data_IF_655289187963
#
_entry.id   IF_655289187963
#
_cell.length_a   1.000
_cell.length_b   1.000
_cell.length_c   1.000
_cell.angle_alpha   90.00
_cell.angle_beta   90.00
_cell.angle_gamma   90.00
#
_symmetry.space_group_name_H-M   'P 1'
#
loop_
_entity.id
_entity.type
_entity.pdbx_description
1 polymer ?
#
# COMPACT_ATOMS: atom_id res chain seq x y z
N UNK A 1 -13.57 -21.14 7.71
CA UNK A 1 -12.65 -21.48 6.98
C UNK A 1 -13.30 -21.16 5.43
N UNK A 2 -14.10 -21.69 4.63
CA UNK A 2 -15.07 -21.28 3.66
C UNK A 2 -15.35 -19.87 3.69
N UNK A 3 -15.64 -19.25 4.62
CA UNK A 3 -16.09 -17.47 4.28
C UNK A 3 -14.39 -16.86 3.75
N UNK A 4 -13.87 -17.36 4.93
CA UNK A 4 -12.51 -16.99 4.18
C UNK A 4 -11.65 -16.80 3.02
N UNK A 5 -11.79 -18.05 2.75
CA UNK A 5 -12.04 -18.45 1.19
C UNK A 5 -12.29 -18.20 0.31
N UNK A 6 -13.67 -17.52 0.54
CA UNK A 6 -14.68 -16.89 -0.30
C UNK A 6 -14.27 -15.27 -0.45
N UNK A 7 -13.67 -14.74 0.80
CA UNK A 7 -13.14 -13.50 0.95
C UNK A 7 -11.95 -13.30 0.27
N UNK A 8 -11.05 -14.15 0.42
CA UNK A 8 -9.91 -14.01 -1.06
C UNK A 8 -10.08 -14.16 -2.53
N UNK A 9 -11.27 -15.05 -3.06
CA UNK A 9 -11.73 -15.47 -3.94
C UNK A 9 -12.20 -14.29 -4.99
N UNK A 10 -12.79 -13.03 -3.78
CA UNK A 10 -13.72 -12.06 -4.63
C UNK A 10 -12.52 -10.90 -4.10
N UNK A 11 -11.43 -11.11 -3.34
CA UNK A 11 -10.37 -10.20 -3.48
C UNK A 11 -9.56 -9.56 -4.93
N UNK A 12 -9.82 -8.26 -4.75
CA UNK A 12 -8.94 -7.54 -6.17
C UNK A 12 -7.70 -7.75 -6.70
N UNK A 13 -6.59 -8.36 -5.23
CA UNK A 13 -5.17 -8.76 -5.60
C UNK A 13 -4.74 -7.37 -4.89
N UNK A 14 -5.54 -6.13 -4.99
CA UNK A 14 -4.65 -5.08 -4.72
C UNK A 14 -4.66 -4.67 -2.76
N UNK A 15 -4.12 -3.80 -2.64
CA UNK A 15 -3.82 -3.01 -1.49
C UNK A 15 -4.57 -1.65 -1.41
N UNK A 16 -5.36 -1.24 -2.07
CA UNK A 16 -5.55 -0.08 -1.43
C UNK A 16 -6.53 0.32 -0.69
N UNK A 17 -7.14 1.49 -0.72
CA UNK A 17 -7.90 1.99 0.27
C UNK A 17 -9.30 1.07 0.67
N UNK A 18 -9.75 0.76 -0.15
CA UNK A 18 -11.30 -0.04 -0.29
C UNK A 18 -11.31 -1.36 -0.83
N UNK A 19 -9.81 -2.09 -0.96
CA UNK A 19 -9.96 -3.49 -1.36
C UNK A 19 -9.96 -4.30 -0.11
N UNK A 20 -10.83 -5.56 -0.43
CA UNK A 20 -11.69 -6.33 0.91
C UNK A 20 -10.73 -7.50 0.81
N UNK A 21 -10.13 -8.40 1.51
CA UNK A 21 -9.35 -9.49 1.49
C UNK A 21 -7.68 -9.36 1.79
N UNK A 22 -7.44 -8.20 1.29
CA UNK A 22 -5.92 -7.41 1.24
C UNK A 22 -5.38 -7.32 2.92
N UNK A 23 -6.32 -7.34 3.78
CA UNK A 23 -5.78 -7.42 5.61
C UNK A 23 -6.02 -9.19 5.63
N UNK A 24 -6.76 -9.98 5.32
CA UNK A 24 -7.19 -11.58 5.27
C UNK A 24 -6.30 -12.00 4.90
N UNK A 25 -5.80 -11.81 3.31
CA UNK A 25 -4.15 -11.97 2.87
C UNK A 25 -3.08 -11.52 3.30
N UNK A 26 -3.06 -10.22 4.21
CA UNK A 26 -1.71 -10.22 5.05
C UNK A 26 -1.65 -10.90 6.12
N UNK A 27 -2.31 -11.23 6.92
CA UNK A 27 -2.62 -11.83 8.30
C UNK A 27 -2.16 -13.58 7.81
N UNK A 28 -2.92 -13.94 6.75
CA UNK A 28 -2.60 -15.32 6.57
C UNK A 28 -1.11 -15.68 5.87
N UNK A 29 -0.75 -14.55 4.88
CA UNK A 29 1.34 -14.59 4.50
C UNK A 29 2.03 -14.68 5.38
N UNK A 30 1.44 -13.52 6.45
CA UNK A 30 2.41 -13.61 8.06
C UNK A 30 2.18 -14.72 8.61
N UNK A 31 1.04 -15.05 8.76
CA UNK A 31 1.17 -16.66 9.62
C UNK A 31 1.73 -17.80 8.94
N UNK A 32 1.80 -17.97 7.57
CA UNK A 32 2.82 -18.73 6.95
C UNK A 32 3.98 -18.28 6.99
N UNK A 33 4.71 -17.23 6.77
CA UNK A 33 6.16 -16.55 7.03
C UNK A 33 6.81 -16.69 5.57
N UNK A 34 5.75 -16.95 4.62
CA UNK A 34 6.47 -16.81 3.21
C UNK A 34 7.69 -15.82 2.58
N UNK A 35 8.37 -16.99 2.12
CA UNK A 35 9.90 -15.94 1.66
C UNK A 35 10.01 -16.27 0.27
N UNK A 36 9.77 -15.38 -0.99
CA UNK A 36 10.16 -15.61 -1.94
C UNK A 36 11.63 -16.58 -2.97
N UNK A 37 12.69 -16.35 -1.68
CA UNK A 37 13.84 -17.12 -1.66
C UNK A 37 13.97 -18.20 -0.60
N UNK A 38 12.76 -19.06 -0.50
CA UNK A 38 12.58 -20.53 0.07
C UNK A 38 11.87 -21.36 -0.82
N UNK A 39 11.96 -21.78 -1.87
CA UNK A 39 11.83 -22.86 -2.71
C UNK A 39 11.01 -23.85 -2.20
N UNK A 40 11.41 -24.34 -0.87
CA UNK A 40 10.38 -25.39 -0.03
C UNK A 40 9.15 -24.97 0.67
N UNK A 41 8.96 -23.57 0.41
CA UNK A 41 7.51 -23.18 0.63
C UNK A 41 6.86 -23.47 -0.54
N UNK A 42 6.99 -23.31 -2.01
CA UNK A 42 6.16 -24.06 -2.78
C UNK A 42 6.34 -24.82 -3.80
N UNK A 43 4.89 -25.41 -4.30
CA UNK A 43 5.38 -26.36 -5.33
C UNK A 43 5.72 -26.47 -6.31
N UNK A 44 5.88 -25.35 -7.25
CA UNK A 44 6.82 -25.03 -7.80
C UNK A 44 7.70 -23.55 -7.86
N UNK A 45 8.86 -23.74 -7.11
CA UNK A 45 9.58 -22.13 -6.86
C UNK A 45 9.90 -21.50 -8.15
N UNK A 46 9.92 -19.90 -7.03
CA UNK A 46 11.08 -19.08 -8.52
C UNK A 46 11.67 -19.82 -9.14
N UNK A 47 11.50 -19.30 -10.79
CA UNK A 47 12.05 -19.61 -11.97
C UNK A 47 12.40 -18.56 -12.29
N UNK A 48 13.95 -18.28 -12.57
CA UNK A 48 14.50 -17.01 -13.88
C UNK A 48 14.25 -17.05 -15.20
N UNK A 49 14.03 -18.27 -15.23
CA UNK A 49 13.53 -18.48 -16.77
C UNK A 49 12.06 -18.50 -17.02
N UNK A 50 11.00 -18.89 -15.89
CA UNK A 50 9.76 -18.10 -16.03
C UNK A 50 9.37 -17.44 -14.80
N UNK A 51 9.48 -16.15 -15.03
CA UNK A 51 9.82 -14.65 -13.55
C UNK A 51 8.20 -14.61 -13.27
N UNK A 52 7.39 -14.55 -14.43
CA UNK A 52 6.47 -14.24 -14.79
C UNK A 52 4.45 -15.37 -13.85
N UNK A 53 5.07 -16.32 -14.10
CA UNK A 53 4.55 -17.59 -13.79
C UNK A 53 4.55 -18.56 -12.64
N UNK A 54 5.71 -17.99 -12.10
CA UNK A 54 6.29 -18.42 -10.75
C UNK A 54 6.64 -17.46 -9.39
N UNK A 55 6.65 -18.05 -8.56
CA UNK A 55 6.56 -19.22 -8.02
C UNK A 55 4.66 -19.71 -7.83
N UNK A 56 4.73 -20.78 -8.15
CA UNK A 56 3.16 -21.30 -8.04
C UNK A 56 2.84 -22.26 -6.43
N UNK A 57 1.78 -21.92 -5.98
CA UNK A 57 0.96 -23.15 -4.78
C UNK A 57 1.86 -23.00 -3.62
N UNK A 58 1.18 -23.66 -2.81
CA UNK A 58 1.69 -23.74 -1.57
C UNK A 58 2.81 -25.14 -1.20
N UNK A 59 3.76 -25.59 -0.65
CA UNK A 59 3.89 -26.92 -0.56
C UNK A 59 3.41 -27.71 0.14
N UNK A 60 3.31 -26.85 1.33
CA UNK A 60 2.14 -28.09 2.51
C UNK A 60 0.83 -27.06 2.81
N UNK A 61 -0.02 -27.73 1.81
CA UNK A 61 -1.34 -27.09 1.67
C UNK A 61 -1.85 -27.39 3.60
N UNK A 62 -1.62 -28.37 4.32
CA UNK A 62 -2.46 -28.98 4.98
C UNK A 62 -1.91 -27.13 6.57
N UNK A 63 -0.61 -26.85 6.45
CA UNK A 63 0.11 -25.90 6.88
C UNK A 63 -0.39 -24.60 6.25
N UNK A 64 -0.52 -24.48 5.39
CA UNK A 64 -1.55 -23.33 5.10
C UNK A 64 -2.74 -23.28 4.91
N UNK A 65 -3.73 -24.09 5.19
CA UNK A 65 -5.24 -24.29 5.53
C UNK A 65 -5.44 -23.42 6.87
N UNK A 66 -4.68 -24.58 7.78
CA UNK A 66 -4.31 -24.05 9.39
C UNK A 66 -3.68 -22.88 9.31
N UNK A 67 -3.17 -22.05 8.69
CA UNK A 67 -2.58 -20.34 8.57
C UNK A 67 -3.64 -19.84 8.57
N UNK A 68 -4.26 -20.10 7.72
CA UNK A 68 -5.54 -19.66 6.79
C UNK A 68 -7.00 -19.33 8.29
N UNK A 69 -6.98 -20.39 8.50
CA UNK A 69 -8.31 -20.41 9.43
C UNK A 69 -7.81 -19.35 10.55
N UNK A 70 -6.41 -19.68 11.39
CA UNK A 70 -5.74 -18.87 12.42
C UNK A 70 -5.82 -17.59 11.42
N UNK A 71 -5.71 -16.86 10.67
CA UNK A 71 -5.62 -15.55 10.28
C UNK A 71 -6.69 -14.76 10.32
N UNK A 72 -7.84 -15.68 9.70
CA UNK A 72 -9.08 -15.38 9.70
C UNK A 72 -9.96 -15.10 11.10
N UNK A 73 -9.53 -15.97 11.76
CA UNK A 73 -9.94 -16.11 13.47
C UNK A 73 -9.37 -14.92 13.71
N UNK A 74 -7.82 -14.26 13.75
CA UNK A 74 -7.18 -12.81 13.80
C UNK A 74 -7.79 -11.84 13.48
N UNK A 75 -8.44 -12.00 12.20
CA UNK A 75 -8.59 -10.71 11.43
C UNK A 75 -10.58 -10.10 12.40
N UNK A 76 -11.15 -11.60 12.22
CA UNK A 76 -12.25 -11.17 12.88
C UNK A 76 -12.34 -10.73 14.96
N UNK A 77 -11.29 -11.43 15.23
CA UNK A 77 -11.29 -11.10 17.08
C UNK A 77 -10.78 -9.33 16.92
N UNK A 78 -10.23 -8.79 15.72
CA UNK A 78 -9.63 -7.86 16.14
C UNK A 78 -10.18 -6.28 14.98
N UNK A 79 -11.04 -7.50 14.16
CA UNK A 79 -11.64 -5.95 12.94
C UNK A 79 -13.23 -6.32 13.35
N UNK A 80 -13.65 -7.34 13.94
CA UNK A 80 -15.33 -8.28 13.49
C UNK A 80 -15.40 -8.27 12.34
N UNK A 81 -14.88 -8.81 10.97
CA UNK A 81 -15.58 -9.15 9.75
C UNK A 81 -13.78 -9.47 9.30
N UNK A 82 -14.13 -10.44 8.27
CA UNK A 82 -13.02 -10.75 7.31
C UNK A 82 -12.61 -9.91 6.08
N UNK A 83 -13.81 -9.43 5.93
CA UNK A 83 -13.69 -8.30 4.58
C UNK A 83 -13.40 -7.07 5.22
N UNK A 84 -12.65 -6.78 5.61
CA UNK A 84 -12.46 -5.70 6.23
C UNK A 84 -11.57 -5.02 5.10
N UNK A 85 -11.98 -3.73 4.62
CA UNK A 85 -10.93 -2.57 4.23
C UNK A 85 -9.81 -2.34 4.44
N UNK A 86 -8.60 -2.55 3.43
CA UNK A 86 -7.13 -2.12 3.78
C UNK A 86 -6.95 -0.86 4.60
N UNK A 87 -7.50 0.18 4.23
CA UNK A 87 -7.46 1.69 4.28
C UNK A 87 -8.52 1.48 5.55
N UNK A 88 -8.89 0.95 6.19
CA UNK A 88 -9.73 1.11 8.21
C UNK A 88 -8.83 0.45 8.78
N UNK A 89 -8.11 -0.22 8.02
CA UNK A 89 -6.57 -0.72 9.55
C UNK A 89 -5.70 0.03 8.78
N UNK A 90 -4.97 0.24 7.55
CA UNK A 90 -3.68 0.62 7.51
C UNK A 90 -4.01 2.24 7.04
N UNK A 91 -3.30 3.32 7.88
CA UNK A 91 -3.28 4.76 7.78
C UNK A 91 -2.06 5.53 7.52
N UNK A 92 -2.71 6.41 6.97
CA UNK A 92 -1.76 7.76 6.82
C UNK A 92 -1.84 8.55 7.95
N UNK A 93 -0.94 8.80 9.12
CA UNK A 93 -1.36 9.47 10.25
C UNK A 93 -0.17 10.61 10.38
N UNK A 94 -0.32 11.96 10.41
CA UNK A 94 0.35 12.88 10.14
C UNK A 94 -0.28 13.80 11.37
N UNK A 95 0.43 14.44 12.48
CA UNK A 95 -0.33 15.34 13.29
C UNK A 95 -1.96 15.40 13.44
N UNK A 96 -3.17 16.49 12.34
CA UNK A 96 -4.33 16.34 12.41
C UNK A 96 -5.27 15.07 11.38
N UNK A 97 -3.84 14.66 10.83
CA UNK A 97 -4.38 13.99 9.59
C UNK A 97 -4.17 12.28 10.36
N UNK A 98 -5.44 11.73 9.81
CA UNK A 98 -5.79 10.04 9.71
C UNK A 98 -6.54 9.41 8.60
N UNK A 99 -6.10 9.88 7.54
CA UNK A 99 -6.67 9.25 5.80
C UNK A 99 -6.02 7.59 5.78
N UNK A 100 -7.01 6.81 5.24
CA UNK A 100 -6.79 5.49 4.99
C UNK A 100 -5.31 5.41 3.43
N UNK A 101 -4.57 4.70 3.91
CA UNK A 101 -3.58 4.11 3.45
C UNK A 101 -3.64 3.32 2.68
N UNK A 102 -2.27 3.09 1.46
CA UNK A 102 -2.75 2.14 0.27
C UNK A 102 -1.33 1.84 0.28
N UNK A 103 -0.78 0.80 -0.78
CA UNK A 103 0.34 -0.29 -0.72
C UNK A 103 0.80 -1.04 0.76
N UNK A 104 1.44 -1.62 0.44
CA UNK A 104 1.76 -2.58 1.60
C UNK A 104 3.88 -2.89 1.46
N UNK A 105 3.98 -3.79 2.61
CA UNK A 105 5.14 -4.07 2.48
C UNK A 105 6.12 -4.63 1.50
N UNK A 106 6.00 -4.06 0.40
CA UNK A 106 6.54 -4.22 -0.96
C UNK A 106 6.80 -6.11 -1.09
N UNK A 107 8.15 -6.60 -1.15
CA UNK A 107 8.61 -7.68 -1.88
C UNK A 107 7.76 -9.28 -1.14
N UNK A 108 7.95 -9.21 0.10
CA UNK A 108 6.50 -10.24 0.73
C UNK A 108 5.51 -10.25 0.43
N UNK A 109 4.60 -9.40 -0.18
CA UNK A 109 3.21 -9.37 -1.22
C UNK A 109 3.40 -9.00 -2.49
N UNK A 110 4.57 -8.54 -2.78
CA UNK A 110 4.13 -8.73 -4.51
C UNK A 110 4.07 -6.93 -4.35
N UNK A 111 3.90 -5.96 -3.93
CA UNK A 111 3.46 -4.99 -3.98
C UNK A 111 4.23 -3.82 -4.74
N UNK A 112 3.85 -3.56 -6.08
CA UNK A 112 5.03 -2.46 -6.34
C UNK A 112 4.89 -0.78 -5.51
N UNK A 113 3.49 -0.86 -4.52
CA UNK A 113 3.78 0.58 -3.95
C UNK A 113 4.30 0.23 -2.20
N UNK A 114 5.70 0.31 -2.59
CA UNK A 114 6.21 -0.33 -1.13
C UNK A 114 5.74 0.99 0.42
N UNK A 115 4.60 0.71 1.45
CA UNK A 115 4.51 1.41 2.31
C UNK A 115 5.11 0.38 3.56
N UNK A 116 6.09 1.06 4.45
CA UNK A 116 6.21 0.13 5.84
C UNK A 116 5.23 0.70 6.75
N UNK A 117 4.65 0.06 7.58
CA UNK A 117 3.98 0.35 8.54
C UNK A 117 4.48 -0.32 10.37
N UNK A 118 3.88 0.37 11.03
CA UNK A 118 3.95 -0.24 12.61
C UNK A 118 2.65 -0.14 13.02
N UNK A 119 2.36 -1.03 14.22
CA UNK A 119 1.00 -0.98 14.80
C UNK A 119 0.69 0.31 15.65
N UNK A 120 -0.42 0.26 15.68
CA UNK A 120 -1.22 1.75 16.91
C UNK A 120 -2.26 1.04 17.70
N UNK A 121 -3.17 2.11 18.17
CA UNK A 121 -4.14 1.30 19.28
C UNK A 121 -4.97 0.72 18.42
N UNK A 122 -5.64 -0.35 19.08
CA UNK A 122 -7.41 -0.37 18.12
C UNK A 122 -6.91 -1.68 17.03
N UNK A 123 -5.63 -2.59 16.91
CA UNK A 123 -5.61 -2.92 15.94
C UNK A 123 -4.96 -2.41 14.37
N UNK A 124 -5.09 -1.40 14.50
CA UNK A 124 -4.65 -0.53 13.33
C UNK A 124 -2.98 -0.35 13.35
N UNK A 125 -2.30 0.46 12.39
CA UNK A 125 -1.15 0.47 11.33
C UNK A 125 -1.09 1.83 10.93
N UNK A 126 -0.17 2.54 11.20
CA UNK A 126 1.12 3.21 11.13
C UNK A 126 1.34 3.83 9.59
N UNK A 127 1.38 4.66 8.63
CA UNK A 127 2.35 4.27 7.85
C UNK A 127 3.78 5.30 8.09
N UNK A 128 4.79 4.76 8.16
CA UNK A 128 6.39 5.22 9.05
C UNK A 128 7.18 5.05 7.66
N UNK A 129 7.45 4.58 6.52
CA UNK A 129 8.18 5.19 5.66
C UNK A 129 7.73 4.15 4.25
N UNK A 130 8.67 4.60 3.47
CA UNK A 130 8.32 3.40 1.92
C UNK A 130 8.45 4.69 0.60
N UNK A 131 7.94 4.22 -0.33
CA UNK A 131 7.52 5.22 -1.43
C UNK A 131 7.13 6.63 -1.34
N UNK A 132 8.00 7.27 -1.23
CA UNK A 132 7.47 9.00 -0.53
C UNK A 132 7.25 9.67 -1.60
N UNK A 133 8.09 9.53 -2.80
CA UNK A 133 7.56 10.54 -3.72
C UNK A 133 7.50 9.26 -5.02
N UNK A 134 6.11 10.25 -5.55
CA UNK A 134 5.96 9.37 -7.08
C UNK A 134 6.06 10.33 -7.96
N UNK A 135 6.21 10.04 -9.21
CA UNK A 135 6.10 10.76 -10.25
C UNK A 135 5.51 9.64 -11.35
N UNK A 136 5.40 10.28 -12.64
CA UNK A 136 4.59 10.03 -14.08
C UNK A 136 5.09 10.78 -14.63
N UNK A 137 5.80 10.76 -15.41
CA UNK A 137 6.81 11.60 -16.78
C UNK A 137 6.36 11.13 -18.32
N UNK A 138 5.56 11.74 -18.80
CA UNK A 138 5.03 11.66 -19.94
C UNK A 138 6.22 12.26 -21.44
N UNK A 139 6.98 11.15 -22.09
CA UNK A 139 7.79 11.97 -22.93
C UNK A 139 7.04 11.67 -24.37
N UNK A 140 6.24 12.99 -25.34
CA UNK A 140 5.96 13.17 -26.34
C UNK A 140 7.00 14.12 -27.05
N UNK A 141 5.58 15.05 -27.51
CA UNK A 141 6.18 16.57 -28.69
C UNK A 141 6.13 17.73 -27.34
N UNK A 142 5.21 17.56 -26.09
CA UNK A 142 5.65 17.99 -25.18
C UNK A 142 5.98 17.36 -24.19
N UNK A 143 7.12 17.63 -23.18
CA UNK A 143 6.78 16.85 -22.01
C UNK A 143 5.41 16.91 -20.75
N UNK A 144 4.88 15.81 -20.65
CA UNK A 144 3.83 15.95 -19.35
C UNK A 144 4.72 15.38 -18.42
N UNK A 145 4.40 16.18 -16.79
CA UNK A 145 4.98 15.38 -15.52
C UNK A 145 4.10 15.79 -14.35
N UNK A 146 3.66 14.77 -13.55
CA UNK A 146 3.00 14.80 -12.68
C UNK A 146 3.40 14.43 -11.57
N UNK A 147 3.70 14.30 -10.15
CA UNK A 147 3.62 13.84 -8.88
C UNK A 147 3.66 13.96 -7.56
N UNK A 148 2.95 13.39 -7.02
CA UNK A 148 2.70 13.41 -5.35
C UNK A 148 4.02 13.20 -4.53
N UNK A 149 3.81 13.20 -2.98
CA UNK A 149 4.66 12.83 -2.41
C UNK A 149 4.05 12.35 -0.98
N UNK A 150 4.41 12.02 -0.20
CA UNK A 150 3.72 11.11 1.26
C UNK A 150 2.75 11.79 2.19
N UNK A 151 3.02 13.25 2.33
CA UNK A 151 2.64 14.01 3.37
C UNK A 151 2.65 15.41 2.69
N UNK A 152 3.74 15.80 2.74
CA UNK A 152 3.97 17.36 1.83
C UNK A 152 5.42 17.56 2.55
N UNK A 153 5.55 18.68 1.42
CA UNK A 153 7.12 18.99 1.56
C UNK A 153 8.04 19.44 2.27
N UNK A 154 7.46 19.69 3.43
CA UNK A 154 7.89 20.67 4.87
C UNK A 154 7.70 19.28 6.15
N UNK A 155 8.80 19.83 6.86
CA UNK A 155 8.85 19.07 8.04
C UNK A 155 8.63 19.66 9.67
N UNK A 156 8.84 21.15 9.24
CA UNK A 156 8.19 21.63 10.32
C UNK A 156 6.85 21.91 10.69
N UNK A 157 6.58 21.37 11.79
CA UNK A 157 5.61 21.41 12.59
C UNK A 157 4.28 22.62 12.59
N UNK A 158 4.68 23.81 12.04
CA UNK A 158 3.95 24.60 12.15
C UNK A 158 3.43 24.74 10.46
N UNK A 159 4.12 24.53 9.47
CA UNK A 159 3.80 24.70 8.27
C UNK A 159 2.54 23.81 7.86
N UNK A 160 1.69 24.60 6.84
CA UNK A 160 1.20 24.11 6.21
C UNK A 160 1.32 23.08 5.07
N UNK A 161 2.20 22.98 4.50
CA UNK A 161 2.82 22.49 3.52
C UNK A 161 3.30 21.08 4.46
N UNK A 162 2.83 20.53 5.38
CA UNK A 162 3.57 19.33 6.17
C UNK A 162 2.80 18.21 5.61
N UNK A 163 1.54 18.40 5.82
CA UNK A 163 0.51 17.21 5.31
C UNK A 163 -0.55 17.62 4.10
N UNK A 164 -0.29 18.55 2.99
CA UNK A 164 -1.02 19.24 2.09
C UNK A 164 -1.23 18.07 1.12
N UNK A 165 0.03 16.92 0.75
CA UNK A 165 -0.19 15.94 -0.27
C UNK A 165 -1.09 14.72 0.43
N UNK A 166 -0.97 14.35 1.37
CA UNK A 166 -1.72 13.53 2.27
C UNK A 166 -2.61 12.95 1.87
N UNK A 167 -3.61 13.80 1.27
CA UNK A 167 -5.04 13.05 0.72
C UNK A 167 -4.79 12.93 -0.65
N UNK A 168 -3.75 13.50 -1.59
CA UNK A 168 -3.13 13.01 -2.98
C UNK A 168 -2.67 11.56 -3.10
N UNK A 169 -1.98 11.53 -1.95
CA UNK A 169 -1.59 10.27 -1.47
C UNK A 169 -2.38 8.64 -1.08
N UNK A 170 -3.36 8.88 -0.43
CA UNK A 170 -3.82 8.52 0.26
C UNK A 170 -5.24 7.88 -0.91
N UNK A 171 -5.83 9.02 -1.73
CA UNK A 171 -6.23 8.79 -3.23
C UNK A 171 -5.82 8.32 -4.43
N UNK A 172 -4.28 8.09 -3.92
CA UNK A 172 -3.24 7.66 -5.62
C UNK A 172 -3.55 8.82 -6.78
N UNK A 173 -3.52 10.16 -6.08
CA UNK A 173 -4.05 10.89 -6.83
C UNK A 173 -2.08 11.75 -7.21
N UNK A 174 -1.99 12.49 -8.24
CA UNK A 174 -1.17 13.14 -8.72
C UNK A 174 -1.24 15.08 -8.88
N UNK A 175 -0.70 15.63 -9.12
CA UNK A 175 -0.60 16.88 -9.19
C UNK A 175 0.55 16.99 -10.09
N UNK A 176 0.02 17.83 -10.89
CA UNK A 176 0.89 18.10 -12.12
C UNK A 176 2.38 18.99 -12.03
N UNK A 177 2.89 18.76 -12.16
CA UNK A 177 4.14 19.62 -12.27
C UNK A 177 4.39 20.80 -13.68
N UNK A 178 4.22 21.99 -13.22
CA UNK A 178 4.32 22.85 -14.17
C UNK A 178 5.99 23.40 -14.69
N UNK A 179 5.91 23.49 -15.63
CA UNK A 179 7.22 23.70 -16.34
C UNK A 179 7.67 25.42 -17.01
N UNK A 180 6.54 25.57 -17.29
CA UNK A 180 6.70 26.79 -18.21
C UNK A 180 6.21 28.44 -16.87
N UNK A 181 7.30 28.76 -17.86
CA UNK A 181 7.10 30.41 -16.68
C UNK A 181 4.95 30.99 -16.62
N UNK A 182 4.91 30.44 -17.73
CA UNK A 182 3.10 30.97 -18.05
C UNK A 182 2.50 30.06 -16.75
N UNK A 183 2.80 28.69 -17.03
CA UNK A 183 1.99 27.68 -16.50
C UNK A 183 2.20 28.19 -14.55
N UNK A 184 3.41 28.44 -14.24
CA UNK A 184 4.02 28.88 -13.23
C UNK A 184 2.78 30.17 -12.65
N UNK A 185 2.86 31.24 -13.20
CA UNK A 185 2.38 32.18 -12.81
C UNK A 185 0.76 31.92 -13.02
N UNK A 186 0.30 31.34 -13.92
CA UNK A 186 -1.18 31.33 -13.99
C UNK A 186 -1.55 30.01 -12.97
N UNK A 187 -1.05 29.75 -11.65
CA UNK A 187 -1.30 29.13 -11.04
C UNK A 187 -0.78 29.30 -9.56
N UNK A 188 0.04 30.46 -9.25
CA UNK A 188 0.78 31.17 -8.68
C UNK A 188 -0.39 31.70 -7.48
N UNK A 189 -0.12 31.06 -6.02
CA UNK A 189 -1.09 31.87 -4.72
C UNK A 189 -0.63 32.56 -4.05
N UNK A 190 1.10 32.75 -4.35
CA UNK A 190 1.16 33.72 -2.94
C UNK A 190 3.33 34.06 -4.40
N UNK A 191 3.62 35.48 -3.77
CA UNK A 191 5.13 35.57 -4.59
C UNK A 191 5.58 36.39 -3.65
N UNK A 192 6.63 35.70 -2.99
CA UNK A 192 7.75 36.64 -1.80
C UNK A 192 8.99 36.82 -2.37
N UNK A 193 10.00 38.25 -2.11
CA UNK A 193 10.72 38.58 -2.19
C UNK A 193 11.48 38.53 -0.86
N UNK A 194 12.77 38.34 -1.34
CA UNK A 194 13.57 38.37 -0.43
C UNK A 194 14.80 39.68 -0.56
#
# INVERSE_FOLDING_TARGET
MHEAAAVLKKWDRCADNESRGAVLFKEWVDAIGFRIDNPDQFHLPWLEEDPMNTPIGIADIAAGLAALRNAGKKVIDNHGKLDIAWGAVFRIIRDDVDLPANGGPGDPYGLFRVTGYRPIENNRYAAVGGDSFQAIIEFGDSLQAMASIGYGNASQERSPHRTDQAKFYSQKKLRPIWRSRSEIESNLTLTEQF
#
